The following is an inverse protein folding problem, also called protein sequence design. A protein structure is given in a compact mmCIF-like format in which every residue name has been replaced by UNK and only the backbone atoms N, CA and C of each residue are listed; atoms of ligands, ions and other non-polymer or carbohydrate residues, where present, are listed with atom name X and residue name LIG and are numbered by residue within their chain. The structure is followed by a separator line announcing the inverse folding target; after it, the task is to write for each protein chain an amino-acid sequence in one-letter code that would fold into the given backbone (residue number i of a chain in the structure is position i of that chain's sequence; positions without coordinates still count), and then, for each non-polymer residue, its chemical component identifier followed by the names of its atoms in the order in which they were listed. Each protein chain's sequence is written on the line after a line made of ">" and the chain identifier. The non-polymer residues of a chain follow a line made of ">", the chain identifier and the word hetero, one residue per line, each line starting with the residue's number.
data_IF_149691900485
#
_entry.id   IF_149691900485
#
_cell.length_a   1.000
_cell.length_b   1.000
_cell.length_c   1.000
_cell.angle_alpha   90.00
_cell.angle_beta   90.00
_cell.angle_gamma   90.00
#
_symmetry.space_group_name_H-M   'P 1'
#
loop_
_entity.id
_entity.type
_entity.pdbx_description
1 polymer ?
#
# COMPACT_ATOMS: atom_id res chain seq x y z
N UNK A 1 -57.25 40.17 -26.67
CA UNK A 1 -56.62 40.08 -25.79
C UNK A 1 -54.96 40.51 -26.56
N UNK A 2 -54.83 41.37 -26.08
CA UNK A 2 -53.32 41.77 -26.51
C UNK A 2 -52.13 41.66 -25.69
N UNK A 3 -50.93 40.54 -26.23
CA UNK A 3 -49.97 40.02 -25.48
C UNK A 3 -48.76 41.13 -25.55
N UNK A 4 -48.52 41.60 -24.15
CA UNK A 4 -47.21 42.57 -24.24
C UNK A 4 -46.35 41.66 -24.62
N UNK A 5 -44.88 42.71 -25.32
CA UNK A 5 -43.52 41.88 -25.60
C UNK A 5 -43.06 42.37 -24.07
N UNK A 6 -42.13 41.27 -24.09
CA UNK A 6 -40.99 41.26 -22.59
C UNK A 6 -39.54 41.58 -23.40
N UNK A 7 -39.11 42.64 -24.06
CA UNK A 7 -37.62 42.52 -24.48
C UNK A 7 -36.76 43.96 -23.87
N UNK A 8 -36.21 43.82 -23.33
CA UNK A 8 -34.86 44.93 -23.61
C UNK A 8 -34.93 45.96 -21.99
N UNK A 9 -33.65 45.39 -20.99
CA UNK A 9 -32.97 45.70 -20.94
C UNK A 9 -31.34 44.65 -20.79
N UNK A 10 -30.52 44.94 -22.00
CA UNK A 10 -29.32 44.55 -21.14
C UNK A 10 -28.35 45.12 -21.54
N UNK A 11 -28.37 45.15 -19.92
CA UNK A 11 -27.04 46.25 -19.71
C UNK A 11 -25.55 45.38 -19.49
N UNK A 12 -24.82 45.82 -20.20
CA UNK A 12 -23.24 45.82 -20.54
C UNK A 12 -22.82 45.65 -19.00
N UNK A 13 -22.54 44.11 -19.61
CA UNK A 13 -21.83 43.34 -17.97
C UNK A 13 -20.18 43.32 -18.92
N UNK A 14 -19.52 44.24 -17.95
CA UNK A 14 -17.99 44.52 -18.21
C UNK A 14 -17.18 43.01 -17.61
N UNK A 15 -16.62 42.39 -18.72
CA UNK A 15 -15.97 41.23 -18.41
C UNK A 15 -14.76 41.49 -17.64
N UNK A 16 -14.95 41.35 -16.33
CA UNK A 16 -13.87 41.29 -15.26
C UNK A 16 -13.39 39.91 -15.41
N UNK A 17 -12.06 40.09 -16.32
CA UNK A 17 -11.54 38.83 -16.22
C UNK A 17 -11.32 38.21 -14.58
N UNK A 18 -12.24 37.34 -14.36
CA UNK A 18 -11.72 36.67 -12.98
C UNK A 18 -10.34 35.23 -13.27
N UNK A 19 -9.08 36.34 -12.87
CA UNK A 19 -8.53 34.98 -13.26
C UNK A 19 -8.48 33.80 -11.50
N UNK A 20 -9.26 32.95 -12.21
CA UNK A 20 -8.77 32.03 -11.09
C UNK A 20 -7.35 31.86 -11.17
N UNK A 21 -7.11 31.69 -9.88
CA UNK A 21 -5.98 31.38 -9.53
C UNK A 21 -6.06 29.93 -9.61
N UNK A 22 -4.63 29.37 -11.20
CA UNK A 22 -4.04 28.38 -11.47
C UNK A 22 -3.49 27.81 -9.89
N UNK A 23 -4.16 26.70 -9.47
CA UNK A 23 -3.64 25.85 -8.64
C UNK A 23 -3.04 24.92 -9.42
N UNK A 24 -1.86 25.12 -9.32
CA UNK A 24 -0.36 24.77 -9.95
C UNK A 24 -0.45 22.80 -9.09
N UNK A 25 -1.07 22.04 -9.49
CA UNK A 25 -0.69 21.02 -9.16
C UNK A 25 0.61 20.51 -8.97
N UNK A 26 1.12 20.54 -8.22
CA UNK A 26 3.02 20.20 -8.26
C UNK A 26 2.71 18.93 -8.84
N UNK A 27 3.17 18.55 -9.47
CA UNK A 27 3.22 16.62 -10.17
C UNK A 27 4.25 16.45 -9.62
N UNK A 28 4.06 15.55 -8.22
CA UNK A 28 5.30 15.77 -7.39
C UNK A 28 6.11 14.70 -8.71
N UNK A 29 7.37 15.05 -8.74
CA UNK A 29 8.71 14.60 -9.50
C UNK A 29 9.04 13.09 -8.84
N UNK A 30 9.27 12.32 -10.01
CA UNK A 30 9.81 10.86 -9.67
C UNK A 30 11.11 11.37 -9.49
N UNK A 31 12.04 10.55 -8.30
CA UNK A 31 13.75 11.27 -8.51
C UNK A 31 14.04 10.53 -9.70
N UNK A 32 14.94 11.90 -9.95
CA UNK A 32 16.07 11.25 -10.86
C UNK A 32 17.60 10.73 -10.83
N UNK A 33 17.53 9.96 -9.21
CA UNK A 33 18.41 9.02 -8.75
C UNK A 33 17.95 8.41 -7.93
N UNK A 34 17.37 6.92 -8.36
CA UNK A 34 17.06 6.17 -7.01
C UNK A 34 17.98 5.91 -6.59
N UNK A 35 17.59 5.85 -5.11
CA UNK A 35 18.71 4.79 -4.03
C UNK A 35 18.15 3.65 -3.62
N UNK A 36 16.89 3.63 -3.34
CA UNK A 36 15.84 2.88 -3.25
C UNK A 36 14.64 2.67 -3.73
N UNK A 37 14.13 1.53 -4.53
CA UNK A 37 12.92 1.03 -4.80
C UNK A 37 12.11 -0.35 -4.39
N UNK A 38 10.80 -0.15 -3.91
CA UNK A 38 10.32 -1.10 -3.94
C UNK A 38 8.69 -1.01 -3.92
N UNK A 39 8.29 -2.39 -3.91
CA UNK A 39 6.92 -2.76 -4.45
C UNK A 39 6.34 -3.06 -3.68
N UNK A 40 5.13 -2.80 -3.11
CA UNK A 40 4.11 -3.65 -2.34
C UNK A 40 2.74 -3.94 -3.22
N UNK A 41 2.15 -4.92 -3.17
CA UNK A 41 0.86 -5.38 -3.55
C UNK A 41 0.52 -5.90 -2.51
N UNK A 42 -1.12 -6.24 -2.29
CA UNK A 42 -1.91 -6.52 -1.45
C UNK A 42 -3.19 -7.57 -2.45
N UNK A 43 -3.41 -8.50 -0.89
CA UNK A 43 -5.26 -8.51 -1.55
C UNK A 43 -5.27 -9.12 -2.88
N UNK A 44 -4.39 -10.58 -2.89
CA UNK A 44 -4.24 -11.61 -4.23
C UNK A 44 -5.36 -12.41 -4.16
N UNK A 45 -5.81 -12.86 -3.12
CA UNK A 45 -7.02 -14.05 -3.02
C UNK A 45 -6.94 -15.32 -3.80
N UNK A 46 -5.64 -15.60 -3.74
CA UNK A 46 -5.49 -17.30 -4.21
C UNK A 46 -6.35 -18.41 -3.82
N UNK A 47 -6.75 -18.71 -4.96
CA UNK A 47 -7.90 -19.79 -4.96
C UNK A 47 -9.40 -19.08 -4.22
N UNK A 48 -9.72 -18.04 -4.13
CA UNK A 48 -11.22 -17.36 -4.49
C UNK A 48 -12.11 -17.44 -5.76
N UNK A 49 -12.99 -18.07 -5.11
CA UNK A 49 -14.35 -18.82 -6.04
C UNK A 49 -14.75 -18.02 -6.91
N UNK A 50 -14.92 -18.52 -8.28
CA UNK A 50 -15.40 -17.65 -9.31
C UNK A 50 -14.58 -16.17 -9.92
N UNK A 51 -13.25 -16.65 -9.62
CA UNK A 51 -12.20 -15.02 -9.62
C UNK A 51 -11.25 -15.95 -10.82
N UNK A 52 -10.91 -15.42 -11.59
CA UNK A 52 -9.51 -15.68 -12.25
C UNK A 52 -7.64 -15.45 -11.58
N UNK A 53 -7.85 -16.08 -10.52
CA UNK A 53 -7.02 -15.76 -9.69
C UNK A 53 -5.29 -15.95 -10.22
N UNK A 54 -5.31 -17.00 -10.88
CA UNK A 54 -4.18 -17.24 -11.48
C UNK A 54 -3.65 -16.31 -12.55
N UNK A 55 -4.20 -15.59 -13.41
CA UNK A 55 -4.24 -14.79 -14.13
C UNK A 55 -3.88 -13.94 -13.83
N UNK A 56 -4.86 -13.14 -12.31
CA UNK A 56 -4.50 -11.89 -12.09
C UNK A 56 -3.05 -11.53 -11.38
N UNK A 57 -2.81 -13.29 -10.82
CA UNK A 57 -1.15 -13.37 -9.78
C UNK A 57 -0.42 -13.16 -11.34
N UNK A 58 -0.17 -13.79 -12.64
CA UNK A 58 0.58 -13.88 -13.53
C UNK A 58 0.73 -12.49 -13.88
N UNK A 59 -0.40 -12.06 -14.36
CA UNK A 59 -0.47 -10.43 -14.72
C UNK A 59 0.14 -9.25 -13.90
N UNK A 60 0.05 -9.48 -12.51
CA UNK A 60 1.21 -8.75 -11.40
C UNK A 60 2.57 -9.17 -11.43
N UNK A 61 2.87 -10.36 -11.27
CA UNK A 61 4.11 -10.76 -11.69
C UNK A 61 4.98 -10.19 -13.40
N UNK A 62 3.99 -10.63 -14.34
CA UNK A 62 4.41 -9.62 -15.69
C UNK A 62 4.73 -8.23 -15.38
N UNK A 63 3.71 -7.48 -14.58
CA UNK A 63 4.31 -6.28 -14.20
C UNK A 63 5.11 -6.03 -13.48
N UNK A 64 5.51 -6.40 -12.51
CA UNK A 64 6.52 -6.39 -11.64
C UNK A 64 8.49 -6.93 -12.64
N UNK A 65 8.09 -7.44 -13.09
CA UNK A 65 9.01 -7.71 -14.22
C UNK A 65 9.60 -6.74 -15.25
N UNK A 66 8.39 -6.29 -15.34
CA UNK A 66 8.60 -5.07 -16.19
C UNK A 66 9.57 -3.47 -15.63
N UNK A 67 9.06 -3.64 -14.24
CA UNK A 67 9.59 -2.80 -13.56
C UNK A 67 11.82 -2.80 -13.43
N UNK A 68 12.27 -1.31 -13.44
CA UNK A 68 13.53 -1.71 -13.02
C UNK A 68 14.25 -1.02 -11.97
N UNK A 69 15.03 -1.69 -11.55
CA UNK A 69 15.72 -1.41 -10.25
C UNK A 69 14.76 -1.35 -8.64
N UNK A 70 14.14 -2.43 -8.87
CA UNK A 70 13.22 -2.97 -7.49
C UNK A 70 14.62 -3.68 -6.92
N UNK A 71 14.27 -3.22 -5.08
CA UNK A 71 15.61 -4.07 -4.61
C UNK A 71 14.58 -5.13 -3.98
N UNK A 72 13.30 -5.15 -3.47
CA UNK A 72 12.34 -6.14 -2.87
C UNK A 72 10.81 -5.43 -3.12
N UNK A 73 10.10 -6.84 -2.92
CA UNK A 73 8.25 -6.74 -3.02
C UNK A 73 8.17 -7.68 -2.00
N UNK A 74 7.09 -6.63 -1.50
CA UNK A 74 6.20 -6.76 -0.21
C UNK A 74 4.58 -7.36 -0.56
N UNK A 75 4.66 -8.55 -0.70
CA UNK A 75 3.16 -8.97 -0.24
C UNK A 75 2.18 -8.75 0.82
N UNK A 76 1.32 -7.86 0.35
CA UNK A 76 1.16 -7.61 2.25
C UNK A 76 -0.65 -8.00 2.37
N UNK A 77 -0.14 -9.08 2.96
CA UNK A 77 -1.31 -9.99 3.14
C UNK A 77 -2.72 -10.42 2.51
N UNK A 78 -3.67 -11.06 2.56
CA UNK A 78 -4.77 -11.78 1.82
C UNK A 78 -3.90 -12.44 0.36
N UNK A 79 -2.72 -13.50 0.93
CA UNK A 79 -2.47 -14.17 0.08
C UNK A 79 -2.88 -15.10 -0.57
N UNK A 80 -3.88 -15.53 0.23
CA UNK A 80 -5.02 -16.90 -0.32
C UNK A 80 -6.14 -16.73 -0.14
N UNK A 81 -7.25 -17.50 -0.09
CA UNK A 81 -8.52 -17.11 0.04
C UNK A 81 -9.33 -18.28 0.76
N UNK A 82 -9.19 -18.04 2.97
CA UNK A 82 -9.51 -19.12 3.09
C UNK A 82 -9.42 -20.13 3.05
N UNK A 83 -8.64 -20.66 2.38
CA UNK A 83 -8.15 -22.02 2.00
C UNK A 83 -6.95 -22.32 2.16
N UNK A 84 -6.00 -22.98 3.59
CA UNK A 84 -4.59 -22.45 4.22
C UNK A 84 -4.01 -23.88 3.32
N UNK A 85 -4.23 -24.02 2.93
CA UNK A 85 -3.40 -25.50 1.86
C UNK A 85 -3.18 -25.30 0.49
N UNK A 86 -3.59 -23.97 0.04
CA UNK A 86 -2.94 -22.97 -1.32
C UNK A 86 -1.85 -21.83 -0.94
N UNK A 87 -1.42 -21.82 0.39
CA UNK A 87 -0.51 -21.12 1.02
C UNK A 87 1.08 -21.46 0.14
N UNK A 88 1.08 -22.70 0.36
CA UNK A 88 2.41 -23.09 -0.93
C UNK A 88 2.59 -23.49 -2.18
N UNK A 89 0.89 -22.93 -2.96
CA UNK A 89 0.68 -22.89 -4.33
C UNK A 89 1.34 -21.37 -4.30
N UNK A 90 0.39 -20.58 -3.78
CA UNK A 90 0.48 -18.67 -4.15
C UNK A 90 2.80 -19.01 -3.78
N UNK A 91 2.86 -19.50 -2.96
CA UNK A 91 4.38 -19.13 -2.16
C UNK A 91 5.28 -19.12 -3.60
N UNK A 92 5.21 -20.63 -4.47
CA UNK A 92 5.44 -20.84 -5.40
C UNK A 92 5.37 -19.95 -6.62
N UNK A 93 4.00 -19.30 -6.90
CA UNK A 93 3.75 -18.01 -7.96
C UNK A 93 4.75 -17.16 -7.51
N UNK A 94 4.96 -16.57 -5.68
CA UNK A 94 5.86 -15.72 -5.80
C UNK A 94 7.01 -15.70 -5.82
N UNK A 95 7.62 -17.16 -5.54
CA UNK A 95 9.14 -16.92 -6.14
C UNK A 95 9.45 -17.14 -7.66
N UNK A 96 8.40 -16.89 -8.28
CA UNK A 96 9.00 -16.52 -9.63
C UNK A 96 8.92 -15.32 -9.99
N UNK A 97 9.07 -14.23 -9.24
CA UNK A 97 9.33 -12.59 -8.95
C UNK A 97 11.13 -12.84 -8.95
N UNK A 98 11.68 -12.03 -9.74
CA UNK A 98 13.11 -12.16 -9.87
C UNK A 98 13.96 -11.21 -8.74
N UNK A 99 12.92 -10.63 -7.76
CA UNK A 99 13.64 -9.45 -6.84
C UNK A 99 13.20 -10.39 -5.51
N UNK A 100 13.86 -9.69 -4.30
CA UNK A 100 13.32 -10.61 -3.21
C UNK A 100 12.16 -10.28 -2.81
N UNK A 101 11.23 -11.31 -2.46
CA UNK A 101 9.81 -11.31 -2.54
C UNK A 101 9.74 -11.26 -0.62
N UNK A 102 8.96 -10.69 0.43
CA UNK A 102 8.24 -10.79 1.42
C UNK A 102 7.06 -10.57 1.49
N UNK A 103 6.55 -11.45 2.58
CA UNK A 103 4.64 -11.14 3.33
C UNK A 103 4.33 -10.90 4.14
N UNK A 104 3.14 -10.23 4.38
CA UNK A 104 2.40 -9.95 5.75
C UNK A 104 1.52 -10.87 5.96
N UNK A 105 1.17 -11.65 6.59
CA UNK A 105 -0.33 -12.20 6.99
C UNK A 105 -1.76 -11.51 7.11
N UNK A 106 -2.51 -12.15 6.19
CA UNK A 106 -4.33 -10.96 6.17
C UNK A 106 -5.39 -11.89 6.94
N UNK A 107 -6.24 -11.58 6.90
CA UNK A 107 -7.24 -12.31 7.72
C UNK A 107 -8.11 -13.26 6.68
N UNK A 108 -7.63 -13.12 5.22
CA UNK A 108 -8.14 -14.65 4.32
C UNK A 108 -7.05 -15.88 4.52
N UNK A 109 -5.63 -15.58 4.77
CA UNK A 109 -4.91 -16.44 5.11
C UNK A 109 -5.11 -17.54 6.00
N UNK A 110 -5.76 -16.99 6.90
CA UNK A 110 -5.92 -18.17 8.41
C UNK A 110 -5.42 -19.23 8.27
N UNK A 111 -4.09 -19.13 8.79
CA UNK A 111 -2.83 -20.05 9.23
C UNK A 111 -2.40 -19.63 10.23
N UNK A 112 -1.67 -20.87 10.90
CA UNK A 112 -1.20 -20.25 12.18
C UNK A 112 -0.08 -19.92 11.56
N UNK A 113 1.09 -18.87 12.80
CA UNK A 113 2.39 -18.19 12.74
C UNK A 113 3.71 -18.86 12.44
N UNK A 114 3.40 -20.69 12.94
CA UNK A 114 4.55 -21.33 12.44
C UNK A 114 4.27 -21.93 11.36
N UNK A 115 2.78 -22.63 10.51
CA UNK A 115 3.03 -22.72 9.07
C UNK A 115 3.04 -21.62 8.16
N UNK A 116 2.90 -20.38 8.17
CA UNK A 116 3.23 -19.12 7.65
C UNK A 116 4.86 -18.81 7.93
N UNK A 117 5.72 -19.00 8.69
CA UNK A 117 6.55 -19.07 8.71
C UNK A 117 7.86 -19.91 8.64
N UNK A 118 6.89 -21.31 8.49
CA UNK A 118 7.87 -22.26 7.09
C UNK A 118 7.62 -22.60 5.67
N UNK A 119 6.42 -21.56 5.19
CA UNK A 119 6.05 -21.51 4.00
C UNK A 119 6.50 -20.33 3.20
N UNK A 120 6.44 -19.33 4.20
CA UNK A 120 7.03 -18.15 3.58
C UNK A 120 8.59 -18.10 4.06
N UNK A 121 9.26 -18.45 4.94
CA UNK A 121 10.67 -18.58 5.25
C UNK A 121 11.28 -17.36 5.79
N UNK A 122 9.74 -16.49 6.60
CA UNK A 122 10.24 -15.60 7.41
C UNK A 122 8.87 -15.92 8.56
N UNK A 123 9.15 -14.80 9.90
CA UNK A 123 8.02 -15.22 10.52
C UNK A 123 7.02 -14.35 10.27
N UNK A 124 5.70 -14.29 10.89
CA UNK A 124 4.56 -13.07 10.47
C UNK A 124 4.88 -11.55 11.11
N UNK A 125 6.01 -11.43 12.46
CA UNK A 125 6.37 -10.22 12.57
C UNK A 125 7.76 -10.45 12.35
N UNK A 126 8.23 -9.34 11.15
CA UNK A 126 10.02 -9.93 10.83
C UNK A 126 10.44 -8.42 10.19
N UNK A 127 11.35 -8.38 10.71
CA UNK A 127 12.52 -7.22 10.49
C UNK A 127 13.74 -7.49 9.47
N UNK A 128 14.19 -6.20 8.68
CA UNK A 128 15.27 -6.39 7.77
C UNK A 128 15.98 -4.97 7.25
N UNK A 129 17.33 -5.07 6.98
CA UNK A 129 17.76 -3.67 6.84
C UNK A 129 18.10 -4.20 5.35
N UNK A 130 18.40 -3.02 4.25
CA UNK A 130 18.33 -3.06 3.08
C UNK A 130 19.74 -1.99 2.50
N UNK A 131 20.32 -1.96 2.09
CA UNK A 131 21.31 -0.95 1.79
C UNK A 131 21.86 -0.52 2.86
N UNK A 132 22.35 -0.98 4.13
CA UNK A 132 22.88 -0.80 5.62
C UNK A 132 22.17 0.37 5.96
N UNK A 133 20.89 0.83 5.47
CA UNK A 133 20.12 2.71 5.83
C UNK A 133 18.89 2.37 5.32
N UNK A 134 17.86 1.62 5.35
CA UNK A 134 16.43 1.52 5.20
C UNK A 134 16.43 -0.08 5.83
N UNK A 135 15.45 0.28 6.99
CA UNK A 135 14.73 -0.08 7.67
C UNK A 135 12.66 -0.91 7.18
N UNK A 136 13.38 -1.92 7.12
CA UNK A 136 11.61 -2.74 6.99
C UNK A 136 11.05 -3.55 7.93
N UNK A 137 9.49 -3.25 8.19
CA UNK A 137 9.20 -3.94 9.63
C UNK A 137 7.61 -4.41 8.64
N UNK A 138 7.52 -5.81 8.92
CA UNK A 138 6.63 -6.14 8.60
C UNK A 138 5.93 -7.13 9.88
N UNK A 139 4.27 -6.81 9.92
CA UNK A 139 3.82 -6.58 10.89
C UNK A 139 2.31 -7.94 10.86
N UNK A 140 2.03 -8.55 12.27
CA UNK A 140 1.11 -9.02 11.76
C UNK A 140 0.06 -8.34 12.18
N UNK A 141 -1.43 -8.86 11.67
CA UNK A 141 -2.62 -7.95 12.31
C UNK A 141 -3.58 -9.20 12.38
N UNK A 142 -3.38 -10.28 12.25
CA UNK A 142 -4.39 -11.39 11.88
C UNK A 142 -4.17 -12.56 12.92
N UNK A 143 -4.87 -13.88 12.67
CA UNK A 143 -4.67 -14.92 13.27
C UNK A 143 -5.43 -16.01 12.81
N UNK A 144 -5.51 -17.31 13.03
CA UNK A 144 -5.67 -18.97 12.39
C UNK A 144 -7.50 -18.49 12.48
N UNK A 145 -8.44 -17.61 12.88
CA UNK A 145 -9.91 -17.44 12.89
C UNK A 145 -10.03 -16.20 11.93
N UNK A 146 -8.71 -15.36 11.71
CA UNK A 146 -9.09 -14.38 10.66
C UNK A 146 -9.58 -12.72 11.93
N UNK A 147 -8.81 -13.03 12.74
CA UNK A 147 -9.76 -11.64 13.46
C UNK A 147 -8.93 -10.74 13.32
N UNK A 148 -9.51 -9.70 13.21
CA UNK A 148 -8.74 -8.34 13.26
C UNK A 148 -7.87 -7.83 14.28
N UNK A 149 -6.36 -8.35 14.31
CA UNK A 149 -5.42 -7.57 15.63
C UNK A 149 -4.59 -6.25 15.94
N UNK A 150 -4.56 -5.60 16.81
CA UNK A 150 -3.54 -4.53 17.21
C UNK A 150 -2.56 -5.41 16.79
N UNK A 151 -1.44 -4.81 16.25
CA UNK A 151 0.02 -4.86 16.14
C UNK A 151 0.99 -5.03 17.47
N UNK A 152 1.66 -6.34 17.65
CA UNK A 152 2.54 -6.40 18.81
C UNK A 152 3.30 -5.05 18.79
N UNK A 153 2.97 -4.73 19.70
CA UNK A 153 3.71 -3.27 20.33
C UNK A 153 5.12 -3.46 20.85
N UNK A 154 5.12 -3.99 21.11
CA UNK A 154 7.19 -4.65 21.94
C UNK A 154 7.96 -5.12 21.09
N UNK A 155 7.16 -6.07 19.68
CA UNK A 155 8.08 -6.43 18.75
C UNK A 155 8.02 -4.60 18.05
N UNK A 156 7.49 -4.50 17.81
CA UNK A 156 7.11 -3.04 16.77
C UNK A 156 8.20 -1.63 17.89
N UNK A 157 7.92 -1.65 19.08
CA UNK A 157 9.04 -0.85 19.98
C UNK A 157 10.42 -1.48 19.96
N UNK A 158 10.54 -2.94 19.88
CA UNK A 158 11.83 -3.09 20.04
C UNK A 158 12.95 -2.86 18.82
N UNK A 159 11.90 -3.12 17.30
CA UNK A 159 12.59 -3.46 16.12
C UNK A 159 13.02 -1.65 16.08
N UNK A 160 11.97 -1.02 15.77
CA UNK A 160 12.29 0.94 15.59
C UNK A 160 13.31 1.27 16.27
N UNK A 161 13.66 1.07 18.02
CA UNK A 161 14.69 1.22 18.84
C UNK A 161 15.78 0.39 18.34
N UNK A 162 16.02 -0.39 17.57
CA UNK A 162 17.30 -1.07 16.77
C UNK A 162 17.20 -0.33 15.39
N UNK A 163 16.28 0.30 14.80
CA UNK A 163 16.29 1.03 13.79
C UNK A 163 16.54 2.39 13.59
N UNK A 164 16.99 3.00 15.27
CA UNK A 164 16.68 4.64 15.14
C UNK A 164 17.54 5.29 14.24
N UNK A 165 19.05 4.89 14.37
CA UNK A 165 20.08 5.49 13.20
C UNK A 165 19.76 5.39 11.80
N UNK A 166 18.66 4.27 11.02
CA UNK A 166 18.94 4.28 9.77
C UNK A 166 17.72 5.26 9.42
N UNK A 167 18.35 5.76 8.22
CA UNK A 167 17.84 7.19 7.28
C UNK A 167 16.18 6.78 7.15
N UNK A 168 15.70 5.84 7.03
CA UNK A 168 13.97 5.72 6.70
C UNK A 168 13.76 3.80 7.34
N UNK A 169 12.69 4.16 8.11
CA UNK A 169 11.83 2.83 8.04
C UNK A 169 10.43 2.95 7.81
N UNK A 170 10.13 1.82 7.02
CA UNK A 170 9.08 1.02 6.48
C UNK A 170 8.07 0.30 6.61
N UNK A 171 7.31 0.59 7.01
CA UNK A 171 6.07 -0.40 7.92
C UNK A 171 5.04 -0.83 7.22
N UNK A 172 5.13 -2.31 7.27
CA UNK A 172 3.89 -3.04 6.08
C UNK A 172 2.88 -3.82 7.23
N UNK A 173 1.75 -3.34 7.31
CA UNK A 173 0.36 -4.47 7.95
C UNK A 173 -0.68 -4.28 7.16
N UNK A 174 -1.36 -5.82 7.06
CA UNK A 174 -2.11 -5.58 6.61
C UNK A 174 -3.57 -4.64 6.61
N UNK A 175 -4.13 -4.81 7.72
CA UNK A 175 -5.10 -4.33 8.75
C UNK A 175 -4.68 -2.96 8.95
N UNK A 176 -5.26 -1.67 8.58
CA UNK A 176 -5.49 -0.49 9.41
C UNK A 176 -5.67 -0.53 10.70
N UNK A 177 -4.47 0.17 11.55
CA UNK A 177 -4.68 -0.17 12.80
C UNK A 177 -5.00 0.99 13.49
N UNK A 178 -6.50 1.90 12.38
CA UNK A 178 -7.31 3.18 12.63
C UNK A 178 -8.35 2.76 12.33
N UNK A 179 -9.66 3.47 12.58
CA UNK A 179 -10.90 3.63 11.77
C UNK A 179 -11.19 4.19 10.86
N UNK A 180 -10.20 4.51 9.89
CA UNK A 180 -9.94 5.18 8.74
C UNK A 180 -10.98 4.26 7.90
N UNK A 181 -11.06 3.16 7.88
CA UNK A 181 -11.53 2.31 6.94
C UNK A 181 -12.70 1.24 7.94
N UNK A 182 -13.91 0.66 7.39
CA UNK A 182 -15.11 0.32 7.84
C UNK A 182 -14.03 -0.83 9.03
N UNK A 183 -13.19 -1.40 8.25
CA UNK A 183 -13.10 -2.93 8.72
C UNK A 183 -11.65 -2.41 9.29
N UNK A 184 -10.94 -1.45 10.05
CA UNK A 184 -10.08 -1.50 10.64
C UNK A 184 -9.88 -1.35 12.23
N UNK A 185 -8.85 -1.58 12.67
CA UNK A 185 -8.89 -1.98 14.19
C UNK A 185 -8.38 -0.97 15.54
N UNK A 186 -9.02 -0.19 15.80
CA UNK A 186 -8.63 0.94 16.48
C UNK A 186 -7.42 0.85 17.64
N UNK A 187 -6.18 0.84 17.38
CA UNK A 187 -5.56 0.31 18.37
C UNK A 187 -4.30 2.42 18.06
N UNK A 188 -4.45 3.21 19.15
CA UNK A 188 -3.67 4.35 19.56
C UNK A 188 -2.50 4.32 19.48
N UNK A 189 -2.32 3.19 20.45
CA UNK A 189 -0.61 3.10 21.01
C UNK A 189 0.14 2.85 19.91
N UNK A 190 -0.36 2.03 18.65
CA UNK A 190 0.14 1.79 17.42
C UNK A 190 0.27 3.34 16.46
N UNK A 191 -0.79 3.62 16.03
CA UNK A 191 -0.54 5.23 15.75
C UNK A 191 0.57 6.23 16.66
N UNK A 192 0.49 6.42 17.72
CA UNK A 192 1.55 7.06 18.46
C UNK A 192 2.42 6.58 18.95
N UNK A 193 2.83 5.16 18.52
CA UNK A 193 4.11 4.55 18.16
C UNK A 193 4.91 5.08 17.09
N UNK A 194 4.05 4.66 15.78
CA UNK A 194 4.53 5.20 14.61
C UNK A 194 4.76 6.58 14.96
N UNK A 195 4.16 7.70 14.85
CA UNK A 195 4.17 9.45 15.19
C UNK A 195 5.42 9.52 16.03
N UNK A 196 5.99 8.91 17.03
CA UNK A 196 6.95 9.14 17.97
C UNK A 196 8.40 8.92 16.96
N UNK A 197 8.58 7.82 16.03
CA UNK A 197 9.92 7.81 15.81
C UNK A 197 9.95 8.81 14.47
N UNK A 198 11.12 9.35 14.59
CA UNK A 198 11.01 10.19 13.22
C UNK A 198 11.09 9.82 12.10
N UNK A 199 12.13 8.52 11.88
CA UNK A 199 12.56 8.37 10.84
C UNK A 199 11.71 7.45 10.08
N UNK A 200 10.67 6.71 10.45
CA UNK A 200 9.13 5.85 10.29
C UNK A 200 8.86 7.05 9.03
N UNK A 201 9.30 6.39 8.06
CA UNK A 201 8.50 7.10 6.79
C UNK A 201 7.19 7.31 6.06
N UNK A 202 6.69 5.55 6.37
CA UNK A 202 5.53 5.29 5.69
C UNK A 202 5.31 4.22 6.38
N UNK A 203 3.49 3.84 6.72
CA UNK A 203 3.10 2.58 6.81
C UNK A 203 2.16 2.41 5.74
N UNK A 204 2.00 0.81 5.25
CA UNK A 204 1.41 0.50 4.21
C UNK A 204 0.30 -0.64 4.28
N UNK A 205 -0.72 -0.69 4.02
CA UNK A 205 -2.01 -1.21 4.25
C UNK A 205 -2.45 -1.80 3.11
N UNK A 206 -3.33 -3.02 3.17
CA UNK A 206 -4.07 -3.86 2.21
C UNK A 206 -5.39 -4.07 2.80
N UNK A 207 -6.10 -4.91 2.49
CA UNK A 207 -7.03 -5.14 3.45
C UNK A 207 -8.85 -4.47 2.65
N UNK A 208 -8.69 -3.16 2.59
CA UNK A 208 -9.38 -2.36 2.19
C UNK A 208 -9.35 -1.85 0.36
N UNK A 209 -9.93 -2.83 -0.35
CA UNK A 209 -9.65 -3.44 -1.35
C UNK A 209 -10.20 -1.67 -2.43
N UNK A 210 -11.40 -1.52 -1.87
CA UNK A 210 -11.71 0.27 -2.59
C UNK A 210 -10.79 1.01 -2.26
N UNK A 211 -10.32 0.84 -1.28
CA UNK A 211 -8.86 2.47 -0.93
C UNK A 211 -7.31 1.91 -1.08
N UNK A 212 -7.19 3.29 -2.12
CA UNK A 212 -5.97 3.21 -2.71
C UNK A 212 -5.44 4.56 -2.07
N UNK A 213 -5.41 4.91 -1.06
CA UNK A 213 -5.16 6.77 -1.32
C UNK A 213 -4.10 7.09 0.22
N UNK A 214 -4.13 7.86 0.71
CA UNK A 214 -3.60 8.61 1.55
C UNK A 214 -3.86 9.24 3.10
N UNK A 215 -3.66 8.72 4.35
CA UNK A 215 -4.27 9.08 5.14
C UNK A 215 -2.97 9.58 6.31
N UNK A 216 -3.18 10.56 6.84
CA UNK A 216 -1.95 11.25 7.66
C UNK A 216 -2.31 11.36 9.23
N UNK A 217 -1.60 10.68 10.20
CA UNK A 217 -1.67 10.78 11.41
C UNK A 217 -0.56 11.55 12.38
N UNK A 218 -0.54 12.61 12.28
CA UNK A 218 0.17 13.76 12.98
C UNK A 218 1.13 14.28 11.73
N UNK A 219 2.62 13.76 11.54
CA UNK A 219 3.27 13.41 10.14
C UNK A 219 3.32 12.81 9.77
N UNK A 220 2.83 11.35 9.98
CA UNK A 220 3.11 10.35 9.22
C UNK A 220 2.14 9.81 8.11
N UNK A 221 2.56 9.45 6.61
CA UNK A 221 1.82 9.06 5.95
C UNK A 221 1.25 7.19 6.27
N UNK A 222 -0.14 7.04 5.68
CA UNK A 222 -0.17 5.52 6.00
C UNK A 222 -1.21 5.58 4.53
N UNK A 223 -0.85 4.76 3.78
CA UNK A 223 -1.32 4.42 2.60
C UNK A 223 -1.60 2.83 2.14
N UNK A 224 -2.64 2.66 1.31
CA UNK A 224 -3.25 1.40 0.80
C UNK A 224 -2.63 1.36 -0.43
N UNK A 225 -2.36 -0.16 -1.19
CA UNK A 225 -2.10 -0.35 -1.96
C UNK A 225 -3.26 -0.99 -3.18
N UNK A 226 -4.30 -0.48 -2.92
CA UNK A 226 -5.61 -0.83 -3.09
C UNK A 226 -5.83 -2.95 -3.40
N UNK A 227 -6.38 -3.28 -4.48
CA UNK A 227 -6.20 -4.80 -4.60
C UNK A 227 -5.53 -5.28 -6.07
N UNK A 228 -4.62 -5.84 -6.32
CA UNK A 228 -4.15 -6.76 -7.32
C UNK A 228 -5.28 -8.17 -7.93
N UNK A 229 -5.92 -8.57 -7.05
CA UNK A 229 -6.91 -10.02 -7.16
C UNK A 229 -8.12 -9.64 -6.13
N UNK A 230 -8.76 -10.67 -6.30
CA UNK A 230 -10.16 -10.81 -6.05
C UNK A 230 -11.21 -10.25 -7.14
N UNK A 231 -12.57 -10.23 -5.98
CA UNK A 231 -13.83 -10.12 -6.77
C UNK A 231 -14.49 -8.98 -6.86
N UNK A 232 -13.89 -8.14 -5.61
CA UNK A 232 -14.34 -6.68 -5.66
C UNK A 232 -13.59 -5.86 -5.09
N UNK A 233 -13.75 -4.36 -4.95
CA UNK A 233 -12.50 -3.47 -5.07
C UNK A 233 -12.41 -2.52 -5.76
N UNK A 234 -11.60 -1.72 -6.09
CA UNK A 234 -11.40 -0.56 -7.24
C UNK A 234 -11.19 -1.08 -8.44
N UNK A 235 -12.23 -0.76 -9.49
CA UNK A 235 -11.75 -1.07 -10.98
C UNK A 235 -10.45 -1.37 -11.56
N UNK A 236 -9.64 -0.88 -10.56
CA UNK A 236 -8.35 -0.55 -11.62
C UNK A 236 -7.41 -1.96 -10.69
N UNK A 237 -7.31 -3.09 -10.49
CA UNK A 237 -6.46 -4.03 -9.77
C UNK A 237 -4.72 -3.18 -10.21
N UNK A 238 -3.93 -3.21 -9.27
CA UNK A 238 -2.91 -2.41 -9.08
C UNK A 238 -1.96 -2.78 -7.91
N UNK A 239 -0.87 -2.13 -7.84
CA UNK A 239 0.41 -2.42 -7.12
C UNK A 239 0.88 -1.13 -6.64
N UNK A 240 1.59 -0.79 -5.32
CA UNK A 240 2.41 0.62 -5.18
C UNK A 240 3.85 0.69 -5.41
N UNK A 241 4.38 1.52 -5.57
CA UNK A 241 5.64 1.78 -6.02
C UNK A 241 6.31 2.72 -5.11
N UNK A 242 7.30 2.35 -4.02
CA UNK A 242 7.90 3.63 -3.37
C UNK A 242 9.53 3.41 -4.05
N UNK A 243 9.84 4.73 -4.23
CA UNK A 243 11.20 5.42 -4.66
C UNK A 243 11.82 6.39 -3.77
N UNK A 244 13.25 5.97 -3.14
CA UNK A 244 13.59 7.05 -2.58
C UNK A 244 14.70 7.78 -3.33
N UNK A 245 14.84 8.98 -3.87
CA UNK A 245 15.89 9.57 -4.07
C UNK A 245 17.17 9.74 -3.70
N UNK A 246 18.24 10.05 -4.32
CA UNK A 246 19.57 10.17 -3.75
C UNK A 246 19.43 11.45 -2.83
N UNK A 247 18.77 12.61 -3.37
CA UNK A 247 18.49 13.41 -1.85
C UNK A 247 17.75 13.05 -0.46
N UNK A 248 17.52 12.19 -0.99
CA UNK A 248 16.40 11.18 0.29
C UNK A 248 15.62 11.74 0.66
N UNK A 249 14.76 12.10 -0.37
CA UNK A 249 13.41 12.03 -0.51
C UNK A 249 12.42 10.90 -0.67
N UNK A 250 11.18 11.01 -0.73
CA UNK A 250 10.84 9.68 -0.92
C UNK A 250 9.89 10.20 -1.78
N UNK A 251 9.00 9.01 -2.70
CA UNK A 251 8.11 9.16 -3.39
C UNK A 251 7.08 8.20 -3.45
N UNK A 252 5.51 7.75 -3.55
CA UNK A 252 4.80 6.59 -3.63
C UNK A 252 3.80 6.95 -4.89
N UNK A 253 3.36 5.76 -5.52
CA UNK A 253 2.26 6.08 -6.54
C UNK A 253 1.86 4.44 -6.73
N UNK A 254 0.56 4.79 -6.58
CA UNK A 254 0.10 3.40 -7.50
C UNK A 254 0.26 2.99 -9.10
N UNK A 255 0.60 1.72 -9.67
CA UNK A 255 0.58 1.46 -11.09
C UNK A 255 -0.47 0.65 -11.20
N UNK A 256 -1.18 0.68 -12.16
CA UNK A 256 -2.47 -0.10 -12.89
C UNK A 256 -1.95 -1.32 -13.18
N UNK A 257 -1.73 -2.82 -13.30
CA UNK A 257 -1.27 -3.47 -13.72
C UNK A 257 -1.22 -4.07 -15.00
N UNK A 258 -2.69 -3.76 -15.59
CA UNK A 258 -2.68 -3.69 -17.36
C UNK A 258 -2.24 -2.59 -17.97
N UNK A 259 -2.42 -1.40 -17.62
CA UNK A 259 -2.22 -0.07 -18.26
C UNK A 259 -0.84 0.21 -18.24
N UNK A 260 -0.71 0.34 -17.04
CA UNK A 260 0.68 1.02 -16.67
C UNK A 260 0.66 2.79 -15.84
N UNK A 261 -1.02 3.02 -15.53
CA UNK A 261 -0.48 4.22 -15.37
C UNK A 261 -0.71 3.89 -14.34
N UNK A 262 -0.08 5.55 -13.84
CA UNK A 262 0.46 6.22 -12.53
C UNK A 262 -0.69 6.99 -11.83
N UNK A 263 -1.48 6.30 -10.72
CA UNK A 263 -2.43 6.90 -10.12
C UNK A 263 -2.08 7.33 -8.51
N UNK A 264 -2.78 8.21 -7.46
CA UNK A 264 -2.46 8.73 -6.38
C UNK A 264 -0.96 8.52 -5.67
N UNK A 265 0.08 9.68 -6.82
CA UNK A 265 1.27 9.76 -6.54
C UNK A 265 1.31 11.08 -5.26
N UNK A 266 2.12 10.87 -4.62
CA UNK A 266 2.27 11.28 -3.10
C UNK A 266 4.02 11.60 -2.60
N UNK A 267 3.83 12.30 -1.75
CA UNK A 267 5.69 12.73 -1.57
C UNK A 267 5.43 12.24 -0.18
N UNK A 268 6.55 11.69 0.64
CA UNK A 268 6.58 10.91 1.73
C UNK A 268 7.31 11.42 2.88
#
# INVERSE_FOLDING_TARGET
>A
MQRRPFLQKVGALSAGLISLPFLSYSTTQLPKATRLKFITASDGHWGQPNTDFALSHQNLIDAIHREKGVDFVVFNGDLIHDTPSFLPEVKAVYDQVQFPTFATRGNHDRVDAETFARVMGHATNHSFVVKDDYGVVLLDSSNLEGDYLCADLNYLKGVLDSHEQLSHVFVFIHISQRDWARNGVVCQEFMDLIASYKNVRATFHGHDHDLDGLMVYRTKPFLWAGHFGGSWGNPFPSYRVCEVGEDGKAVTYLKTIKEGMLLNQHPL
#
